data_IF_012658385561
#
_entry.id   IF_012658385561
#
_cell.length_a   1.000
_cell.length_b   1.000
_cell.length_c   1.000
_cell.angle_alpha   90.00
_cell.angle_beta   90.00
_cell.angle_gamma   90.00
#
_symmetry.space_group_name_H-M   'P 1'
#
loop_
_entity.id
_entity.type
_entity.pdbx_description
1 polymer ?
#
# COMPACT_ATOMS: atom_id res chain seq x y z
N UNK A 1 29.99 2.84 -13.55
CA UNK A 1 28.71 2.86 -14.79
C UNK A 1 28.14 3.93 -15.22
N UNK A 2 28.46 3.75 -16.87
CA UNK A 2 28.96 4.28 -17.71
C UNK A 2 27.55 5.24 -18.44
N UNK A 3 26.90 5.70 -18.62
CA UNK A 3 25.44 6.44 -19.13
C UNK A 3 24.07 6.02 -17.87
N UNK A 4 24.34 6.18 -16.82
CA UNK A 4 23.34 6.20 -15.87
C UNK A 4 23.41 7.57 -14.98
N UNK A 5 22.34 8.38 -14.51
CA UNK A 5 22.17 9.47 -14.03
C UNK A 5 21.05 10.04 -12.93
N UNK A 6 21.79 10.20 -12.21
CA UNK A 6 20.54 10.56 -10.75
C UNK A 6 19.80 12.18 -11.13
N UNK A 7 18.86 12.33 -11.21
CA UNK A 7 18.11 13.42 -10.91
C UNK A 7 17.31 13.94 -9.57
N UNK A 8 17.08 15.18 -8.78
CA UNK A 8 15.96 15.00 -7.87
C UNK A 8 15.01 15.32 -8.72
N UNK A 9 14.02 14.61 -7.68
CA UNK A 9 12.41 15.29 -8.25
C UNK A 9 12.16 16.72 -7.67
N UNK A 10 11.50 17.44 -8.89
CA UNK A 10 11.12 18.78 -8.47
C UNK A 10 9.45 18.86 -8.60
N UNK A 11 8.87 19.72 -8.87
CA UNK A 11 7.87 20.36 -9.16
C UNK A 11 7.31 20.28 -11.00
N UNK A 12 8.49 20.68 -11.39
CA UNK A 12 8.54 20.54 -12.84
C UNK A 12 8.70 19.01 -14.21
N UNK A 13 9.40 18.20 -12.83
CA UNK A 13 9.39 16.33 -13.16
C UNK A 13 8.19 15.48 -12.47
N UNK A 14 7.25 16.37 -12.15
CA UNK A 14 6.17 15.37 -11.96
C UNK A 14 5.22 14.77 -12.48
N UNK A 15 4.96 15.71 -13.34
CA UNK A 15 4.20 14.86 -14.72
C UNK A 15 4.80 13.54 -15.46
N UNK A 16 5.85 14.13 -15.75
CA UNK A 16 7.36 12.73 -16.02
C UNK A 16 6.67 11.85 -14.85
N UNK A 17 7.40 12.14 -14.32
CA UNK A 17 7.19 10.76 -12.80
C UNK A 17 5.69 10.23 -13.14
N UNK A 18 4.94 10.53 -13.26
CA UNK A 18 3.32 10.19 -12.69
C UNK A 18 3.06 9.54 -13.94
N UNK A 19 3.33 9.92 -15.28
CA UNK A 19 3.66 9.06 -16.61
C UNK A 19 4.21 7.39 -16.48
N UNK A 20 5.45 7.92 -15.79
CA UNK A 20 6.40 6.58 -15.74
C UNK A 20 5.24 5.74 -14.41
N UNK A 21 5.33 6.17 -13.34
CA UNK A 21 4.65 5.17 -12.48
C UNK A 21 3.54 4.51 -13.09
N UNK A 22 3.15 5.18 -14.13
CA UNK A 22 1.51 4.75 -14.34
C UNK A 22 1.80 3.66 -15.34
N UNK A 23 2.51 3.59 -16.38
CA UNK A 23 3.56 2.86 -17.02
C UNK A 23 4.16 1.61 -16.64
N UNK A 24 4.63 1.75 -15.38
CA UNK A 24 5.81 0.67 -15.02
C UNK A 24 4.69 -0.65 -14.61
N UNK A 25 5.64 -1.63 -14.35
CA UNK A 25 4.93 -2.58 -13.72
C UNK A 25 4.61 -3.13 -12.57
N UNK A 26 5.11 -1.96 -11.82
CA UNK A 26 5.45 -2.03 -9.84
C UNK A 26 4.87 -1.27 -9.53
N UNK A 27 4.39 -0.38 -10.42
CA UNK A 27 3.64 1.45 -9.96
C UNK A 27 2.29 1.25 -9.65
N UNK A 28 2.31 2.13 -8.16
CA UNK A 28 -0.03 2.02 -8.29
C UNK A 28 0.21 3.36 -8.11
N UNK A 29 -1.26 4.20 -8.17
CA UNK A 29 -1.55 5.62 -7.91
C UNK A 29 -0.75 6.23 -6.76
N UNK A 30 -0.51 5.62 -5.50
CA UNK A 30 0.04 5.71 -4.38
C UNK A 30 1.43 6.39 -4.61
N UNK A 31 2.21 5.72 -5.31
CA UNK A 31 3.46 6.02 -5.90
C UNK A 31 3.78 7.40 -6.84
N UNK A 32 2.46 7.99 -7.11
CA UNK A 32 2.26 9.10 -7.75
C UNK A 32 3.17 10.39 -7.20
N UNK A 33 3.36 11.43 -7.70
CA UNK A 33 3.31 13.20 -7.01
C UNK A 33 1.85 13.10 -6.77
N UNK A 34 1.46 12.92 -7.54
CA UNK A 34 -0.03 13.37 -7.88
C UNK A 34 -0.89 12.71 -5.61
N UNK A 35 -0.20 11.52 -5.53
CA UNK A 35 -0.72 11.00 -4.17
C UNK A 35 0.06 11.57 -3.44
N UNK A 36 1.25 11.38 -3.22
CA UNK A 36 2.73 12.18 -2.16
C UNK A 36 1.97 13.67 -2.00
N UNK A 37 1.37 14.37 -2.78
CA UNK A 37 1.05 16.14 -2.40
C UNK A 37 0.59 16.39 -1.12
N UNK A 38 -0.43 15.22 -1.13
CA UNK A 38 -1.55 16.01 0.30
C UNK A 38 0.02 15.88 1.75
N UNK A 39 0.84 14.98 1.37
CA UNK A 39 1.35 15.21 2.63
C UNK A 39 2.13 16.60 2.99
N UNK A 40 2.11 17.14 1.93
CA UNK A 40 2.34 18.92 2.18
C UNK A 40 4.31 18.82 2.94
N UNK A 41 4.75 19.71 3.57
CA UNK A 41 5.86 19.55 4.25
C UNK A 41 6.00 18.90 5.56
N UNK A 42 5.26 17.64 5.62
CA UNK A 42 5.50 16.84 6.38
C UNK A 42 6.57 16.02 6.38
N UNK A 43 7.20 15.79 5.08
CA UNK A 43 8.65 14.98 4.94
C UNK A 43 9.39 15.83 4.33
N UNK A 44 10.80 16.02 4.44
CA UNK A 44 11.73 16.38 3.71
C UNK A 44 12.02 15.90 2.38
N UNK A 45 11.39 15.90 1.41
CA UNK A 45 11.47 15.42 0.12
C UNK A 45 12.97 14.89 -0.43
N UNK A 46 13.23 13.54 -0.60
CA UNK A 46 14.35 12.99 -1.19
C UNK A 46 14.29 12.57 -2.57
N UNK A 47 12.97 12.11 -3.15
CA UNK A 47 12.89 11.30 -4.31
C UNK A 47 13.76 11.24 -5.56
N UNK A 48 13.94 10.39 -6.10
CA UNK A 48 15.23 10.70 -7.02
C UNK A 48 14.44 9.91 -8.16
N UNK A 49 15.25 10.18 -9.83
CA UNK A 49 14.91 9.64 -11.23
C UNK A 49 15.89 8.91 -11.39
N UNK A 50 15.91 8.10 -11.87
CA UNK A 50 17.03 7.41 -12.45
C UNK A 50 17.08 7.38 -14.04
N UNK A 51 18.12 7.76 -14.82
CA UNK A 51 17.99 8.16 -16.35
C UNK A 51 19.29 6.81 -16.56
N UNK A 52 18.81 6.15 -17.70
CA UNK A 52 20.37 5.82 -18.58
C UNK A 52 20.01 6.09 -20.32
N UNK A 53 21.12 6.69 -20.37
CA UNK A 53 21.55 7.70 -21.69
C UNK A 53 20.30 8.53 -22.24
N UNK A 54 19.79 9.32 -21.32
CA UNK A 54 18.63 10.68 -21.35
C UNK A 54 17.37 9.83 -21.56
N UNK A 55 17.28 8.20 -20.94
CA UNK A 55 15.93 7.90 -20.83
C UNK A 55 15.76 7.51 -19.90
N UNK A 56 14.74 7.90 -18.95
CA UNK A 56 14.00 7.77 -17.85
C UNK A 56 13.85 6.26 -17.29
N UNK A 57 14.05 5.68 -16.43
CA UNK A 57 14.33 3.97 -16.41
C UNK A 57 13.99 3.67 -14.95
N UNK A 58 13.92 4.35 -14.18
CA UNK A 58 13.46 4.18 -12.36
C UNK A 58 12.89 5.62 -12.10
N UNK A 59 12.19 5.30 -10.93
CA UNK A 59 11.65 6.81 -9.98
C UNK A 59 11.63 5.83 -8.65
N UNK A 60 12.07 6.65 -7.72
CA UNK A 60 12.18 6.31 -6.26
C UNK A 60 11.35 7.13 -5.43
N UNK A 61 10.42 7.19 -4.89
CA UNK A 61 9.60 8.09 -3.86
C UNK A 61 10.29 7.99 -2.20
N UNK A 62 10.44 8.64 -1.76
CA UNK A 62 11.93 9.09 -0.92
C UNK A 62 11.51 10.23 -0.16
N UNK A 63 11.23 10.03 1.22
CA UNK A 63 11.96 11.33 2.05
C UNK A 63 13.27 10.99 2.95
N UNK A 64 14.07 12.09 3.57
CA UNK A 64 14.93 12.01 4.36
C UNK A 64 14.51 12.23 6.01
N UNK A 65 14.62 12.13 6.94
CA UNK A 65 14.93 11.72 8.09
C UNK A 65 16.12 11.64 8.83
N UNK A 66 17.08 12.36 9.60
CA UNK A 66 18.36 12.50 9.73
C UNK A 66 19.06 11.78 8.95
N UNK A 67 20.15 10.76 9.45
CA UNK A 67 20.85 10.03 8.35
C UNK A 67 20.28 8.69 7.43
N UNK A 68 18.64 8.95 7.68
CA UNK A 68 18.02 7.46 7.11
C UNK A 68 17.42 8.26 5.77
N UNK A 69 17.57 7.41 4.63
CA UNK A 69 16.34 7.69 3.95
C UNK A 69 15.56 6.64 3.63
N UNK A 70 14.12 6.93 3.71
CA UNK A 70 13.09 5.95 3.39
C UNK A 70 12.53 5.81 2.17
N UNK A 71 12.35 4.95 1.77
CA UNK A 71 10.79 4.77 0.40
C UNK A 71 9.45 5.37 1.02
N UNK A 72 9.25 6.80 1.24
CA UNK A 72 8.45 7.52 2.00
C UNK A 72 7.71 6.89 2.71
N UNK A 73 7.73 7.74 4.27
CA UNK A 73 6.96 7.40 5.06
C UNK A 73 5.80 7.80 5.11
N UNK A 74 5.32 8.46 4.30
CA UNK A 74 3.45 8.60 3.99
C UNK A 74 2.86 7.52 3.48
N UNK A 75 3.73 6.66 2.51
CA UNK A 75 3.01 5.77 1.75
C UNK A 75 3.02 4.19 2.65
N UNK A 76 1.65 3.71 2.46
CA UNK A 76 1.89 2.03 2.67
C UNK A 76 2.84 1.26 2.36
N UNK A 77 3.63 1.72 0.67
CA UNK A 77 4.83 0.79 0.69
C UNK A 77 5.25 1.55 -0.54
N UNK A 78 6.59 1.46 -0.75
CA UNK A 78 7.39 2.07 -1.76
C UNK A 78 8.48 1.24 -1.73
N UNK A 79 9.13 2.22 -3.27
CA UNK A 79 10.39 1.03 -3.72
C UNK A 79 10.88 1.80 -4.77
N UNK A 80 11.71 0.82 -5.91
CA UNK A 80 12.50 1.79 -6.73
C UNK A 80 11.27 0.97 -7.79
N UNK A 81 10.66 1.95 -8.70
CA UNK A 81 9.73 1.54 -9.34
C UNK A 81 10.04 1.56 -11.05
N UNK A 82 9.83 0.45 -12.13
CA UNK A 82 10.60 -0.09 -12.55
C UNK A 82 9.77 0.15 -14.12
N UNK A 83 9.71 0.07 -15.18
CA UNK A 83 9.33 0.32 -16.65
C UNK A 83 9.01 -1.66 -17.01
N UNK A 84 8.02 -1.82 -17.50
CA UNK A 84 7.80 -3.51 -17.88
C UNK A 84 9.17 -4.12 -18.56
N UNK A 85 9.83 -3.79 -19.44
CA UNK A 85 10.87 -4.18 -20.09
C UNK A 85 12.39 -4.03 -19.64
N UNK A 86 12.06 -3.71 -18.47
CA UNK A 86 14.07 -3.72 -17.69
C UNK A 86 14.65 -5.04 -17.63
N UNK A 87 16.01 -4.46 -18.16
CA UNK A 87 16.94 -5.77 -17.42
C UNK A 87 17.24 -5.34 -16.50
N UNK A 88 17.67 -6.89 -15.63
CA UNK A 88 18.18 -7.26 -14.29
C UNK A 88 19.14 -6.47 -14.11
N UNK A 89 20.28 -6.75 -15.11
CA UNK A 89 21.44 -5.62 -15.01
C UNK A 89 21.23 -4.14 -14.78
N UNK A 90 20.02 -3.74 -15.52
CA UNK A 90 19.41 -2.04 -15.47
C UNK A 90 19.09 -1.47 -14.65
N UNK A 91 18.11 -3.18 -13.92
CA UNK A 91 17.89 -2.79 -12.36
C UNK A 91 18.78 -2.67 -11.20
N UNK A 92 19.63 -3.27 -11.55
CA UNK A 92 20.92 -3.25 -10.56
C UNK A 92 22.20 -2.61 -10.36
N UNK A 93 22.57 -1.96 -11.45
CA UNK A 93 22.50 -0.68 -11.72
C UNK A 93 22.11 0.70 -11.10
N UNK A 94 20.67 1.08 -11.43
CA UNK A 94 19.79 1.81 -11.18
C UNK A 94 19.81 2.05 -9.75
N UNK A 95 19.61 0.47 -8.96
CA UNK A 95 19.90 0.68 -7.68
C UNK A 95 21.00 1.54 -6.80
N UNK A 96 21.84 0.61 -7.55
CA UNK A 96 23.48 0.78 -7.11
C UNK A 96 23.53 2.06 -7.52
N UNK A 97 23.68 2.74 -8.49
CA UNK A 97 23.97 4.00 -8.47
C UNK A 97 22.77 5.45 -7.54
N UNK A 98 21.63 5.07 -7.24
CA UNK A 98 20.46 5.49 -5.91
C UNK A 98 21.38 5.43 -5.09
N UNK A 99 21.73 3.96 -4.34
CA UNK A 99 22.49 4.33 -3.30
C UNK A 99 23.48 5.02 -3.02
N UNK A 100 24.82 4.73 -4.10
CA UNK A 100 25.98 5.63 -4.65
C UNK A 100 25.47 7.04 -4.23
N UNK A 101 24.40 7.48 -4.80
CA UNK A 101 23.94 9.22 -4.92
C UNK A 101 23.61 9.46 -3.39
N UNK A 102 22.79 8.70 -2.65
CA UNK A 102 22.59 8.81 -0.76
C UNK A 102 24.05 9.15 -0.27
N UNK A 103 24.72 7.78 -0.71
CA UNK A 103 26.17 7.53 0.03
C UNK A 103 26.96 9.11 0.45
N UNK A 104 27.01 9.53 -1.31
CA UNK A 104 27.81 11.00 -1.44
C UNK A 104 26.91 11.82 -0.83
N UNK A 105 25.65 11.96 -0.33
CA UNK A 105 25.08 13.22 0.09
C UNK A 105 24.98 12.50 1.86
N UNK A 106 25.96 11.90 2.12
CA UNK A 106 26.06 11.45 3.61
C UNK A 106 24.89 10.76 4.45
N UNK A 107 24.45 10.13 3.45
CA UNK A 107 23.03 9.11 4.56
C UNK A 107 23.60 7.86 4.39
N UNK A 108 23.17 6.94 5.66
CA UNK A 108 23.76 5.71 6.19
C UNK A 108 23.02 4.68 5.80
N UNK A 109 21.79 5.13 6.00
CA UNK A 109 20.61 3.93 5.61
C UNK A 109 19.40 4.00 5.05
N UNK A 110 19.20 2.77 3.85
CA UNK A 110 17.93 3.11 3.59
C UNK A 110 16.43 2.30 3.65
N UNK A 111 15.30 2.77 4.43
CA UNK A 111 14.35 1.61 4.84
C UNK A 111 14.02 1.46 3.52
N UNK A 112 13.13 0.24 3.30
CA UNK A 112 12.37 -0.13 1.60
C UNK A 112 10.93 -0.74 2.45
N UNK A 113 9.84 0.00 1.68
CA UNK A 113 8.45 -0.58 2.89
C UNK A 113 8.10 -1.31 1.15
N UNK A 114 8.14 -2.85 1.10
CA UNK A 114 8.65 -2.90 -0.37
C UNK A 114 7.29 -3.37 -0.78
N UNK A 115 6.87 -2.90 -1.92
CA UNK A 115 5.36 -3.29 -2.21
C UNK A 115 5.14 -4.43 -3.16
N UNK A 116 4.27 -4.96 -2.16
CA UNK A 116 3.88 -6.71 -2.19
C UNK A 116 3.61 -6.93 -3.70
N UNK A 117 3.53 -8.29 -3.82
CA UNK A 117 3.90 -8.62 -4.64
C UNK A 117 2.16 -8.79 -5.79
N UNK A 118 1.04 -8.88 -4.89
CA UNK A 118 -0.32 -8.54 -5.74
C UNK A 118 -0.92 -7.40 -6.59
N UNK A 119 0.02 -6.56 -6.46
CA UNK A 119 0.30 -5.01 -7.09
C UNK A 119 1.15 -5.12 -8.03
N UNK A 120 1.96 -6.16 -8.39
CA UNK A 120 2.66 -6.28 -9.78
C UNK A 120 1.86 -6.91 -10.38
N UNK A 121 1.67 -5.86 -12.03
CA UNK A 121 1.37 -6.67 -13.33
C UNK A 121 2.02 -7.18 -13.76
N UNK A 122 3.21 -7.61 -13.81
CA UNK A 122 4.43 -8.43 -14.25
C UNK A 122 5.63 -8.74 -13.00
N UNK A 123 6.07 -10.04 -13.23
CA UNK A 123 7.35 -10.38 -12.43
C UNK A 123 8.04 -9.07 -12.02
N UNK A 124 8.25 -8.80 -10.90
CA UNK A 124 9.24 -7.44 -10.48
C UNK A 124 9.74 -7.64 -9.09
N UNK A 125 10.54 -8.78 -9.40
CA UNK A 125 11.45 -9.15 -8.52
C UNK A 125 13.38 -8.69 -8.36
N UNK A 126 13.55 -7.49 -9.12
CA UNK A 126 14.61 -7.58 -9.22
C UNK A 126 15.25 -6.74 -8.13
N UNK A 127 14.40 -5.92 -7.67
CA UNK A 127 14.63 -5.71 -6.24
C UNK A 127 14.89 -6.05 -5.31
N UNK A 128 14.40 -7.57 -4.73
CA UNK A 128 14.31 -8.66 -3.96
C UNK A 128 15.71 -9.06 -4.17
N UNK A 129 16.17 -9.23 -5.82
CA UNK A 129 17.34 -10.07 -5.65
C UNK A 129 18.49 -8.80 -5.38
N UNK A 130 18.31 -7.77 -5.18
CA UNK A 130 19.37 -6.88 -5.13
C UNK A 130 19.53 -6.81 -3.93
N UNK A 131 18.62 -6.61 -2.84
CA UNK A 131 18.04 -6.76 -1.53
C UNK A 131 19.17 -7.79 -0.72
N UNK A 132 19.01 -9.08 -1.83
CA UNK A 132 19.67 -9.90 -0.91
C UNK A 132 21.32 -9.63 -1.29
N UNK A 133 21.86 -9.54 -1.97
CA UNK A 133 23.32 -9.07 -2.55
C UNK A 133 23.60 -8.16 -1.96
N UNK A 134 22.91 -6.82 -1.15
CA UNK A 134 23.35 -6.03 -0.45
C UNK A 134 23.63 -6.33 0.53
N UNK A 135 22.83 -7.37 1.11
CA UNK A 135 22.97 -7.59 2.52
C UNK A 135 21.78 -7.05 3.52
N UNK A 136 21.10 -6.73 2.50
CA UNK A 136 20.15 -5.88 3.50
C UNK A 136 18.93 -6.61 4.57
N UNK A 137 19.01 -6.09 5.83
CA UNK A 137 18.12 -6.64 7.05
C UNK A 137 16.49 -6.72 6.45
N UNK A 138 16.04 -7.74 6.47
CA UNK A 138 14.50 -7.77 6.69
C UNK A 138 14.24 -7.52 7.94
N UNK A 139 14.32 -6.34 8.75
CA UNK A 139 13.24 -6.06 10.01
C UNK A 139 12.00 -6.35 10.40
N UNK A 140 11.04 -5.88 9.57
CA UNK A 140 9.44 -6.39 9.98
C UNK A 140 9.00 -7.00 8.42
N UNK A 141 8.21 -7.93 8.55
CA UNK A 141 7.34 -8.84 7.91
C UNK A 141 5.83 -8.89 8.40
N UNK A 142 5.01 -8.59 7.68
CA UNK A 142 3.55 -8.45 8.05
C UNK A 142 3.12 -9.23 7.15
N UNK A 143 2.01 -10.10 8.16
CA UNK A 143 1.00 -11.09 7.13
C UNK A 143 -0.27 -10.89 6.84
N UNK A 144 -0.21 -10.12 5.18
CA UNK A 144 -1.87 -9.60 4.80
C UNK A 144 -2.42 -10.66 4.34
N UNK A 145 -3.89 -10.74 5.05
CA UNK A 145 -5.11 -11.90 4.73
C UNK A 145 -5.57 -11.53 2.90
N UNK A 146 -5.28 -12.04 2.14
CA UNK A 146 -5.70 -11.66 0.49
C UNK A 146 -6.26 -12.76 -0.20
N UNK A 147 -7.47 -12.36 -1.00
CA UNK A 147 -8.08 -13.67 -1.53
C UNK A 147 -8.04 -13.25 -2.74
N UNK A 148 -8.35 -14.49 -3.92
CA UNK A 148 -9.30 -14.11 -5.38
C UNK A 148 -10.45 -14.05 -5.56
N UNK A 149 -11.15 -12.75 -5.39
CA UNK A 149 -12.46 -12.39 -5.40
C UNK A 149 -13.22 -13.84 -6.46
N UNK A 150 -12.86 -14.05 -7.37
CA UNK A 150 -13.23 -15.07 -8.60
C UNK A 150 -13.26 -16.30 -7.80
N UNK A 151 -12.69 -16.48 -6.88
CA UNK A 151 -12.94 -17.93 -5.56
C UNK A 151 -13.28 -17.60 -4.51
N UNK A 152 -14.25 -16.54 -4.31
CA UNK A 152 -14.81 -16.30 -2.98
C UNK A 152 -15.41 -17.08 -2.65
N UNK A 153 -14.68 -17.88 -1.41
CA UNK A 153 -15.72 -19.24 -1.00
C UNK A 153 -15.21 -18.88 1.11
N UNK A 154 -16.15 -18.08 1.46
CA UNK A 154 -16.14 -18.55 3.03
C UNK A 154 -16.33 -19.66 3.43
N UNK A 155 -15.81 -20.00 5.03
CA UNK A 155 -15.85 -21.28 5.86
C UNK A 155 -17.06 -20.98 6.32
N UNK A 156 -17.60 -21.96 6.99
CA UNK A 156 -18.85 -22.64 7.39
C UNK A 156 -19.60 -21.09 8.27
N UNK A 157 -18.49 -20.65 9.35
CA UNK A 157 -18.88 -19.89 10.51
C UNK A 157 -19.32 -18.40 9.57
N UNK A 158 -18.53 -17.97 8.80
CA UNK A 158 -18.86 -17.07 7.97
C UNK A 158 -19.56 -17.07 7.00
N UNK A 159 -20.25 -18.38 6.53
CA UNK A 159 -21.31 -18.12 6.05
C UNK A 159 -22.25 -18.00 6.94
N UNK A 160 -23.03 -18.63 7.80
CA UNK A 160 -23.75 -18.02 8.57
C UNK A 160 -23.61 -16.69 9.49
N UNK A 161 -22.51 -16.31 9.66
CA UNK A 161 -22.53 -14.56 10.10
C UNK A 161 -22.98 -14.23 8.74
N UNK A 162 -22.51 -14.05 7.31
CA UNK A 162 -23.38 -13.71 6.53
C UNK A 162 -24.87 -13.97 6.01
N UNK A 163 -25.08 -15.04 6.73
CA UNK A 163 -26.90 -15.09 6.65
C UNK A 163 -27.50 -14.42 7.84
N UNK A 164 -26.54 -14.12 8.82
CA UNK A 164 -27.36 -13.75 9.94
C UNK A 164 -27.57 -12.18 9.94
N UNK A 165 -26.78 -11.80 8.96
CA UNK A 165 -26.49 -9.97 8.74
C UNK A 165 -27.45 -9.68 7.89
N UNK A 166 -27.72 -10.40 6.78
CA UNK A 166 -28.63 -10.47 5.68
C UNK A 166 -30.15 -10.92 5.96
N UNK A 167 -30.05 -11.11 7.39
CA UNK A 167 -31.63 -11.03 8.24
C UNK A 167 -32.30 -10.04 8.48
N UNK A 168 -31.13 -9.00 8.80
CA UNK A 168 -31.18 -7.35 8.67
C UNK A 168 -31.55 -6.56 7.84
N UNK A 169 -32.48 -5.52 7.86
CA UNK A 169 -32.58 -4.50 7.03
C UNK A 169 -31.06 -3.73 6.60
N UNK A 170 -30.24 -4.43 6.47
CA UNK A 170 -29.11 -3.63 6.12
C UNK A 170 -28.78 -2.94 4.69
N UNK A 171 -28.57 -1.90 4.53
CA UNK A 171 -28.23 -0.84 2.96
C UNK A 171 -26.92 -0.55 2.60
N UNK A 172 -26.38 -1.00 1.97
CA UNK A 172 -24.53 -1.03 1.58
C UNK A 172 -25.29 0.05 0.52
N UNK A 173 -24.27 0.81 0.28
CA UNK A 173 -23.77 2.60 -0.62
C UNK A 173 -22.41 2.24 -0.51
N UNK A 174 -22.14 2.34 -2.09
CA UNK A 174 -20.94 3.03 -2.57
C UNK A 174 -21.43 4.73 -2.55
N UNK A 175 -20.46 5.57 -1.38
CA UNK A 175 -20.78 7.02 -1.49
C UNK A 175 -19.20 7.72 -1.87
N UNK A 176 -19.40 8.87 -2.08
CA UNK A 176 -18.08 10.17 -2.04
C UNK A 176 -17.98 10.91 -1.18
N UNK A 177 -18.94 11.03 -0.20
CA UNK A 177 -19.01 11.41 1.18
C UNK A 177 -18.28 10.59 2.10
N UNK A 178 -17.07 11.23 2.41
CA UNK A 178 -16.29 10.30 3.78
C UNK A 178 -16.65 10.37 5.27
N UNK A 179 -17.24 11.66 5.14
CA UNK A 179 -17.65 11.89 6.67
C UNK A 179 -18.46 10.96 7.47
N UNK A 180 -19.13 10.93 7.20
CA UNK A 180 -20.22 9.57 8.56
C UNK A 180 -19.40 8.75 8.30
N UNK A 181 -18.56 7.82 8.27
CA UNK A 181 -17.67 6.97 8.47
C UNK A 181 -16.71 7.07 8.83
N UNK A 182 -15.95 8.63 8.48
CA UNK A 182 -14.21 9.25 9.41
C UNK A 182 -15.40 9.25 10.81
N UNK A 183 -15.96 10.07 10.99
CA UNK A 183 -16.73 10.74 12.51
C UNK A 183 -17.37 9.88 13.45
N UNK A 184 -18.72 8.96 13.00
CA UNK A 184 -18.74 8.23 13.46
C UNK A 184 -18.51 7.11 13.45
N UNK A 185 -17.96 6.41 12.82
CA UNK A 185 -17.28 5.06 13.04
C UNK A 185 -15.89 4.62 13.16
N UNK A 186 -15.14 5.51 12.19
CA UNK A 186 -13.79 5.13 12.45
C UNK A 186 -12.50 6.04 13.47
N UNK A 187 -13.02 7.08 13.31
CA UNK A 187 -12.61 7.77 14.39
C UNK A 187 -13.05 7.22 15.97
N UNK A 188 -14.16 7.22 16.41
CA UNK A 188 -14.42 6.52 17.44
C UNK A 188 -14.14 5.50 18.11
N UNK A 189 -13.90 4.38 17.08
CA UNK A 189 -13.23 2.94 17.55
C UNK A 189 -11.86 3.35 17.65
N UNK A 190 -11.10 4.11 16.83
CA UNK A 190 -9.35 4.29 17.43
C UNK A 190 -9.13 4.63 18.66
N UNK A 191 -10.24 5.73 19.42
CA UNK A 191 -9.77 6.19 20.52
C UNK A 191 -10.59 5.35 21.39
N UNK A 192 -11.44 4.66 21.40
CA UNK A 192 -11.54 3.50 22.17
C UNK A 192 -10.78 2.54 22.10
N UNK A 193 -10.16 1.47 21.48
CA UNK A 193 -9.49 0.38 20.90
C UNK A 193 -7.89 0.92 21.06
N UNK A 194 -7.40 1.77 20.77
CA UNK A 194 -6.11 2.53 21.07
C UNK A 194 -5.55 3.80 21.35
N UNK A 195 -6.20 4.62 21.72
CA UNK A 195 -5.94 5.87 21.86
C UNK A 195 -5.78 6.90 20.50
N UNK A 196 -6.10 6.01 19.85
CA UNK A 196 -5.04 6.47 18.18
C UNK A 196 -5.80 7.67 17.31
N UNK A 197 -5.53 8.11 16.40
CA UNK A 197 -6.21 8.50 15.10
C UNK A 197 -5.76 8.22 14.07
N UNK A 198 -6.34 7.99 12.96
CA UNK A 198 -6.52 7.67 11.69
C UNK A 198 -5.00 8.56 11.33
N UNK A 199 -4.83 7.79 10.13
CA UNK A 199 -3.46 8.38 9.17
C UNK A 199 -3.59 9.46 8.59
N UNK A 200 -4.67 9.50 7.80
CA UNK A 200 -5.18 10.32 7.24
C UNK A 200 -6.66 10.82 7.97
N UNK A 201 -6.80 12.40 8.58
CA UNK A 201 -7.73 13.06 8.85
C UNK A 201 -8.92 12.90 7.25
N UNK A 202 -10.35 13.22 7.69
CA UNK A 202 -11.23 13.50 7.39
C UNK A 202 -11.17 14.62 5.74
N UNK A 203 -10.45 15.57 6.01
CA UNK A 203 -10.12 16.45 4.91
C UNK A 203 -8.94 15.82 4.14
N UNK A 204 -8.29 15.44 4.08
CA UNK A 204 -7.13 14.53 3.32
C UNK A 204 -7.89 13.53 2.93
N UNK A 205 -8.45 12.46 3.73
CA UNK A 205 -9.47 11.31 2.90
C UNK A 205 -9.93 11.58 1.93
N UNK A 206 -10.95 13.14 2.17
CA UNK A 206 -11.66 13.42 1.02
C UNK A 206 -11.24 14.35 -0.11
N UNK A 207 -10.33 14.75 0.25
CA UNK A 207 -9.13 15.44 -0.60
C UNK A 207 -8.62 14.28 -2.11
N UNK A 208 -8.48 13.35 -1.13
CA UNK A 208 -8.10 11.98 -1.97
C UNK A 208 -8.81 11.47 -2.73
N UNK A 209 -10.42 11.33 -2.17
CA UNK A 209 -10.83 10.42 -2.18
C UNK A 209 -11.48 11.35 -3.68
N UNK A 210 -11.48 12.92 -4.05
CA UNK A 210 -12.09 13.59 -5.05
C UNK A 210 -10.62 13.70 -5.78
N UNK A 211 -9.80 13.58 -5.77
CA UNK A 211 -8.32 13.24 -7.18
C UNK A 211 -8.06 12.22 -7.29
N UNK A 212 -8.75 11.01 -6.68
CA UNK A 212 -8.47 9.89 -7.34
C UNK A 212 -9.61 8.94 -7.17
N UNK A 213 -11.22 9.73 -7.49
CA UNK A 213 -12.18 9.69 -7.43
C UNK A 213 -12.65 7.21 -7.90
N UNK A 214 -11.89 7.10 -8.89
CA UNK A 214 -11.77 5.46 -9.20
C UNK A 214 -11.11 4.75 -8.82
N UNK A 215 -9.97 5.21 -8.42
CA UNK A 215 -8.99 4.28 -7.33
C UNK A 215 -9.75 4.41 -5.65
N UNK A 216 -10.34 5.20 -5.30
CA UNK A 216 -10.49 5.05 -3.48
C UNK A 216 -12.03 4.99 -3.82
N UNK A 217 -12.73 4.37 -3.04
CA UNK A 217 -13.88 4.36 -3.00
C UNK A 217 -14.39 3.89 -1.65
N UNK A 218 -15.61 4.81 -1.15
CA UNK A 218 -15.98 4.46 0.37
C UNK A 218 -17.31 3.48 0.29
N UNK A 219 -17.30 2.34 0.94
CA UNK A 219 -18.69 1.66 1.12
C UNK A 219 -19.05 1.64 2.57
N UNK A 220 -20.47 2.35 2.56
CA UNK A 220 -20.83 2.21 3.86
C UNK A 220 -22.19 1.18 4.23
N UNK A 221 -22.43 1.05 5.36
CA UNK A 221 -23.26 -0.09 5.70
C UNK A 221 -24.18 0.49 6.73
N UNK A 222 -26.13 0.89 6.36
CA UNK A 222 -26.48 1.01 7.56
C UNK A 222 -27.79 0.35 7.96
N UNK A 223 -28.36 0.70 8.87
CA UNK A 223 -29.78 -0.06 9.18
C UNK A 223 -30.79 1.31 9.32
N UNK A 224 -31.53 1.49 8.62
CA UNK A 224 -32.21 3.15 8.19
C UNK A 224 -31.31 4.24 8.36
N UNK A 225 -31.38 5.27 8.89
CA UNK A 225 -30.80 6.18 9.05
C UNK A 225 -29.30 6.14 9.54
N UNK A 226 -28.95 4.94 10.40
CA UNK A 226 -27.72 4.95 11.18
C UNK A 226 -26.70 3.94 10.31
N UNK A 227 -25.40 5.02 10.98
CA UNK A 227 -24.34 4.05 9.89
C UNK A 227 -24.13 2.77 11.03
N UNK A 228 -23.62 1.51 10.29
CA UNK A 228 -23.43 0.15 11.40
C UNK A 228 -21.76 0.50 10.74
N UNK A 229 -21.10 0.84 10.11
CA UNK A 229 -19.46 0.44 9.61
C UNK A 229 -19.40 0.79 8.01
N UNK A 230 -18.57 0.40 7.82
CA UNK A 230 -17.99 0.55 6.41
C UNK A 230 -16.67 0.03 6.19
N UNK A 231 -16.11 0.79 4.94
CA UNK A 231 -14.66 0.48 4.49
C UNK A 231 -14.15 1.58 3.31
N UNK A 232 -13.10 2.07 3.43
CA UNK A 232 -12.53 2.81 2.24
C UNK A 232 -11.66 1.49 1.45
N UNK A 233 -11.52 1.51 0.46
CA UNK A 233 -11.07 0.90 -0.36
C UNK A 233 -10.38 1.70 -1.51
N UNK A 234 -8.67 1.09 -1.84
CA UNK A 234 -7.63 1.63 -2.04
C UNK A 234 -7.39 0.36 -3.83
N UNK A 235 -8.32 1.19 -4.65
CA UNK A 235 -8.03 0.39 -5.83
C UNK A 235 -6.72 0.27 -6.85
N UNK A 236 -5.70 -0.71 -7.33
CA UNK A 236 -5.19 -0.33 -7.45
C UNK A 236 -5.22 -1.62 -9.03
N UNK A 237 -4.86 -1.36 -10.20
CA UNK A 237 -5.24 -2.52 -11.63
C UNK A 237 -5.59 -4.22 -11.00
N UNK A 238 -4.73 -4.22 -10.33
CA UNK A 238 -5.17 -5.80 -10.04
C UNK A 238 -5.79 -6.69 -8.66
N UNK A 239 -5.92 -4.94 -7.99
CA UNK A 239 -5.99 -5.13 -6.07
C UNK A 239 -6.64 -3.92 -6.09
N UNK A 240 -7.88 -4.74 -5.05
CA UNK A 240 -8.73 -3.49 -3.99
C UNK A 240 -8.17 -3.61 -2.53
N UNK A 241 -7.74 -2.78 -1.78
CA UNK A 241 -7.15 -2.67 -1.07
C UNK A 241 -8.47 -2.69 0.41
N UNK A 242 -8.83 -2.79 1.50
CA UNK A 242 -9.15 -2.19 2.27
C UNK A 242 -8.70 -1.53 3.46
N UNK A 243 -8.10 -0.67 2.80
CA UNK A 243 -7.15 0.83 3.62
C UNK A 243 -7.56 0.89 4.86
N UNK A 244 -9.07 1.27 5.05
CA UNK A 244 -9.80 1.56 6.18
C UNK A 244 -11.06 -0.10 6.77
N UNK A 245 -11.31 -0.16 7.26
CA UNK A 245 -12.14 -1.16 7.94
C UNK A 245 -12.47 -0.69 9.34
N UNK A 246 -13.44 0.10 9.52
CA UNK A 246 -14.27 -0.18 11.27
C UNK A 246 -15.77 -0.66 10.86
N UNK A 247 -15.84 -0.90 12.12
CA UNK A 247 -17.77 -0.72 12.78
C UNK A 247 -18.30 -0.08 14.05
N UNK A 248 -19.32 0.47 14.00
CA UNK A 248 -20.10 0.55 15.66
C UNK A 248 -19.94 -0.30 16.16
N UNK A 249 -19.77 -0.60 17.50
CA UNK A 249 -20.26 -1.32 18.35
C UNK A 249 -21.51 -2.80 17.97
N UNK A 250 -22.72 -1.60 17.75
CA UNK A 250 -23.60 -2.36 17.06
C UNK A 250 -23.68 -2.68 15.69
N UNK A 251 -22.82 -2.34 14.86
CA UNK A 251 -22.35 -3.48 13.65
C UNK A 251 -21.44 -4.39 13.34
N UNK A 252 -20.71 -4.35 14.66
CA UNK A 252 -19.77 -5.50 15.26
C UNK A 252 -20.95 -6.45 15.74
N UNK A 253 -21.75 -5.70 17.03
CA UNK A 253 -22.31 -7.16 17.39
C UNK A 253 -23.51 -7.97 16.07
N UNK A 254 -24.11 -7.54 15.62
CA UNK A 254 -24.90 -7.45 14.41
C UNK A 254 -24.16 -8.50 13.34
N UNK A 255 -22.90 -7.92 13.11
CA UNK A 255 -21.91 -8.59 11.73
C UNK A 255 -22.07 -7.81 10.60
N UNK A 256 -22.28 -6.70 10.66
CA UNK A 256 -22.22 -6.06 9.38
C UNK A 256 -21.60 -5.96 8.53
N UNK A 257 -20.22 -6.11 9.15
CA UNK A 257 -19.17 -6.13 8.48
C UNK A 257 -19.30 -7.86 7.65
N UNK A 258 -19.64 -8.52 7.94
CA UNK A 258 -19.61 -10.01 6.97
C UNK A 258 -20.51 -9.86 5.94
N UNK A 259 -21.70 -8.72 6.19
CA UNK A 259 -22.53 -8.60 4.94
C UNK A 259 -22.03 -7.59 3.60
N UNK A 260 -21.26 -6.16 4.19
CA UNK A 260 -20.47 -5.77 3.52
C UNK A 260 -19.39 -6.07 2.87
N UNK A 261 -18.61 -6.85 2.97
CA UNK A 261 -17.08 -7.61 2.63
C UNK A 261 -17.92 -8.80 1.47
N UNK A 262 -18.78 -9.35 1.84
CA UNK A 262 -19.60 -10.47 1.02
C UNK A 262 -19.83 -9.89 -0.14
N UNK A 263 -20.80 -8.84 0.00
CA UNK A 263 -21.35 -7.62 -1.23
C UNK A 263 -20.02 -7.25 -1.98
N UNK A 264 -19.38 -6.64 -1.38
CA UNK A 264 -18.08 -6.10 -1.94
C UNK A 264 -17.36 -7.11 -2.52
N UNK A 265 -16.83 -8.17 -1.56
CA UNK A 265 -15.91 -9.27 -2.95
C UNK A 265 -16.75 -9.89 -4.34
N UNK A 266 -17.82 -10.15 -3.94
CA UNK A 266 -18.73 -10.26 -5.20
C UNK A 266 -18.86 -9.62 -6.18
N UNK A 267 -19.49 -8.74 -5.61
CA UNK A 267 -19.39 -7.08 -6.72
C UNK A 267 -17.80 -7.29 -7.61
N UNK A 268 -16.64 -7.22 -6.68
CA UNK A 268 -15.01 -7.20 -6.99
C UNK A 268 -14.69 -8.16 -8.34
N UNK A 269 -15.77 -9.49 -8.12
CA UNK A 269 -15.20 -10.68 -8.60
C UNK A 269 -14.70 -10.76 -10.08
N UNK A 270 -15.24 -9.56 -10.89
CA UNK A 270 -15.10 -9.44 -12.21
C UNK A 270 -13.76 -8.21 -12.18
N UNK A 271 -13.29 -7.69 -11.21
CA UNK A 271 -12.97 -6.30 -11.97
C UNK A 271 -11.77 -6.26 -11.33
N UNK A 272 -11.11 -6.95 -10.47
CA UNK A 272 -10.16 -6.78 -9.52
C UNK A 272 -9.31 -8.63 -9.36
N UNK A 273 -7.77 -8.99 -9.94
CA UNK A 273 -7.32 -9.99 -9.41
C UNK A 273 -7.14 -10.32 -7.86
N UNK A 274 -7.02 -9.93 -6.93
CA UNK A 274 -7.11 -9.67 -5.38
C UNK A 274 -8.04 -8.81 -4.89
N UNK A 275 -8.24 -9.35 -3.63
CA UNK A 275 -8.71 -8.39 -2.77
C UNK A 275 -7.90 -8.68 -1.40
N UNK A 276 -7.25 -7.33 -0.76
CA UNK A 276 -6.39 -7.31 0.11
C UNK A 276 -7.39 -6.63 1.21
N UNK A 277 -7.27 -7.85 2.57
CA UNK A 277 -7.80 -7.05 4.09
C UNK A 277 -6.60 -6.38 4.85
N UNK A 278 -5.42 -6.27 4.28
CA UNK A 278 -4.69 -5.65 4.73
C UNK A 278 -3.95 -6.65 5.90
N UNK A 279 -2.96 -5.75 6.63
CA UNK A 279 -1.69 -6.96 7.39
C UNK A 279 -3.17 -6.46 9.11
N UNK A 280 -2.46 -7.82 9.65
CA UNK A 280 -3.33 -8.01 11.80
C UNK A 280 -1.90 -8.08 12.12
N UNK A 281 -1.13 -7.66 11.70
CA UNK A 281 0.20 -7.03 12.62
C UNK A 281 0.31 -6.52 13.38
N UNK A 282 1.54 -6.48 15.08
CA UNK A 282 1.77 -5.28 15.83
C UNK A 282 3.36 -6.00 15.82
N UNK A 283 4.26 -4.93 16.47
CA UNK A 283 5.61 -5.19 16.95
C UNK A 283 6.24 -5.67 15.45
N UNK A 284 6.13 -4.85 14.58
CA UNK A 284 7.40 -5.08 13.59
C UNK A 284 6.66 -6.64 13.16
N UNK A 285 5.86 -6.77 12.71
CA UNK A 285 5.44 -8.02 12.20
C UNK A 285 5.67 -9.43 13.27
N UNK A 286 6.37 -9.05 14.69
CA UNK A 286 6.40 -10.24 15.47
C UNK A 286 4.91 -10.55 15.96
N UNK A 287 4.09 -9.35 16.21
CA UNK A 287 2.77 -10.07 16.86
C UNK A 287 1.19 -10.03 16.56
N UNK A 288 0.86 -11.62 16.43
CA UNK A 288 -0.16 -11.54 15.31
C UNK A 288 -1.64 -10.94 15.90
N UNK A 289 -2.31 -9.80 15.92
CA UNK A 289 -3.56 -10.05 16.14
C UNK A 289 -4.65 -11.58 15.55
N UNK A 290 -4.77 -12.51 16.49
CA UNK A 290 -5.39 -13.61 15.90
C UNK A 290 -7.14 -13.20 15.48
N UNK A 291 -7.32 -12.93 16.50
CA UNK A 291 -8.95 -12.52 15.97
C UNK A 291 -8.82 -11.93 15.01
N UNK A 292 -7.95 -11.08 14.30
CA UNK A 292 -8.65 -10.09 12.97
C UNK A 292 -8.13 -11.03 11.85
N UNK A 293 -6.92 -11.75 12.30
CA UNK A 293 -6.51 -12.45 11.60
C UNK A 293 -7.45 -13.60 10.75
N UNK A 294 -7.96 -14.41 11.67
CA UNK A 294 -8.70 -15.19 11.77
C UNK A 294 -10.20 -14.64 11.29
N UNK A 295 -10.77 -13.29 11.84
CA UNK A 295 -12.16 -12.29 10.82
C UNK A 295 -11.52 -12.61 9.48
N UNK A 296 -10.39 -12.32 8.96
CA UNK A 296 -10.17 -11.86 7.68
C UNK A 296 -9.83 -13.35 7.32
N UNK A 297 -9.42 -14.45 7.13
CA UNK A 297 -8.93 -15.79 6.55
C UNK A 297 -10.43 -16.41 6.27
N UNK A 298 -11.50 -16.15 7.90
CA UNK A 298 -12.53 -16.93 7.68
C UNK A 298 -13.49 -16.24 6.19
N UNK A 299 -13.26 -15.20 5.55
CA UNK A 299 -13.78 -15.06 3.77
C UNK A 299 -12.94 -16.04 2.84
N UNK A 300 -12.22 -17.14 3.48
CA UNK A 300 -11.05 -17.89 2.40
C UNK A 300 -10.18 -17.05 2.03
N UNK A 301 -9.53 -16.04 2.64
CA UNK A 301 -8.48 -15.89 2.34
C UNK A 301 -7.42 -16.01 2.77
N UNK A 302 -5.65 -16.33 2.14
CA UNK A 302 -4.99 -16.70 2.78
C UNK A 302 -3.56 -15.51 3.48
N UNK A 303 -2.47 -15.62 4.03
CA UNK A 303 -1.19 -14.87 3.70
C UNK A 303 -0.64 -14.96 3.05
N UNK A 304 -0.11 -13.12 2.43
CA UNK A 304 0.95 -13.06 1.74
C UNK A 304 1.86 -11.57 2.71
N UNK A 305 3.01 -11.84 2.37
CA UNK A 305 4.06 -11.02 3.21
C UNK A 305 4.09 -9.89 2.56
N UNK A 306 4.07 -8.50 3.58
CA UNK A 306 4.73 -7.33 3.23
C UNK A 306 5.58 -7.27 4.12
N UNK A 307 6.99 -6.67 3.45
CA UNK A 307 8.35 -7.19 3.49
C UNK A 307 9.13 -5.50 3.52
N UNK A 308 9.79 -5.45 4.46
CA UNK A 308 9.94 -4.17 5.01
C UNK A 308 11.77 -4.34 5.40
N UNK A 309 12.36 -3.76 4.46
CA UNK A 309 14.39 -3.79 4.71
C UNK A 309 15.14 -2.97 4.75
N UNK A 310 15.84 -2.64 6.15
CA UNK A 310 17.08 -1.73 6.38
C UNK A 310 18.14 -2.38 5.47
N UNK A 311 18.95 -1.11 4.83
CA UNK A 311 20.05 -1.33 3.76
C UNK A 311 20.88 -0.57 4.22
N UNK A 312 22.40 -0.98 4.73
CA UNK A 312 23.68 -0.36 4.86
C UNK A 312 23.75 0.48 3.52
N UNK A 313 23.49 2.00 2.98
CA UNK A 313 23.94 2.73 1.58
C UNK A 313 25.18 1.95 1.36
N UNK A 314 26.47 2.22 2.05
CA UNK A 314 27.47 1.73 1.47
C UNK A 314 27.72 0.80 0.81
N UNK A 315 27.24 -0.74 0.87
CA UNK A 315 26.69 -1.95 0.30
C UNK A 315 26.40 -1.69 -1.27
N UNK A 316 26.03 -0.61 -1.70
CA UNK A 316 26.51 0.05 -3.26
C UNK A 316 27.26 -0.50 -3.91
N UNK A 317 28.49 -0.93 -3.35
CA UNK A 317 29.79 -1.03 -3.79
C UNK A 317 29.86 -2.63 -4.10
N UNK A 318 29.06 -3.48 -3.33
CA UNK A 318 29.03 -4.75 -3.65
C UNK A 318 28.19 -5.10 -5.09
N UNK A 319 27.00 -4.10 -5.48
CA UNK A 319 26.68 -4.01 -6.77
C UNK A 319 27.18 -3.73 -7.96
N UNK A 320 27.97 -2.79 -7.77
CA UNK A 320 29.18 -1.71 -8.69
C UNK A 320 30.17 -3.07 -9.17
N UNK A 321 30.52 -3.63 -7.71
CA UNK A 321 31.59 -5.31 -8.41
C UNK A 321 30.50 -5.94 -9.18
N UNK A 322 29.30 -6.49 -8.71
CA UNK A 322 28.59 -7.71 -9.23
C UNK A 322 28.16 -7.02 -11.05
N UNK A 323 28.20 -5.82 -11.29
CA UNK A 323 27.83 -5.31 -12.27
C UNK A 323 29.41 -5.10 -13.56
N UNK A 324 30.53 -4.69 -12.91
CA UNK A 324 31.95 -4.84 -13.56
C UNK A 324 32.22 -6.60 -14.31
#
# INVERSE_FOLDING_TARGET
>A
MRGYKIERCTDSLSKAWDDFVERSKNGTFMLTRKFIAYHGDRFTDASLLVYKNEKLIAVFPANSDGHTIYSHQGLSYGGLVLPKQIKLSDALAAFAVLLKYYADKGFLNLIIKQTPALYHLQPSEEIQYALFVVQAELYRRDAAICLRPSSFKPNENRKRKIKSANSYDFQIHETDNMEPFWNEVLIPNLQISHGGTPVHSLQEIQFLKDTFPDHIKQYDIYEGDKILGGTTLFNTRKTSLAQYISATPYGKSTDALSALFAHIIQKKSSEFDYFSFGHSNEDNGRVLNHTLSYWKESFGGSALTHDFYKINIANYSILEKLMN
#
